data_IF_788334816332
#
_entry.id   IF_788334816332
#
_cell.length_a   1.000
_cell.length_b   1.000
_cell.length_c   1.000
_cell.angle_alpha   90.00
_cell.angle_beta   90.00
_cell.angle_gamma   90.00
#
_symmetry.space_group_name_H-M   'P 1'
#
loop_
_entity.id
_entity.type
_entity.pdbx_description
1 polymer ?
#
# COMPACT_ATOMS: atom_id res chain seq x y z
N UNK A 1 -6.20 12.54 7.69
CA UNK A 1 -7.58 11.99 7.14
C UNK A 1 -7.79 10.79 8.21
N UNK A 2 -8.97 10.38 8.36
CA UNK A 2 -8.74 9.77 9.36
C UNK A 2 -9.06 8.15 8.63
N UNK A 3 -8.32 6.78 9.30
CA UNK A 3 -8.00 5.85 9.12
C UNK A 3 -9.26 5.07 7.89
N UNK A 4 -10.41 4.92 8.95
CA UNK A 4 -11.22 4.42 8.15
C UNK A 4 -11.54 5.17 6.53
N UNK A 5 -11.83 6.18 6.44
CA UNK A 5 -11.26 6.77 5.09
C UNK A 5 -9.98 6.60 4.15
N UNK A 6 -9.21 6.33 4.77
CA UNK A 6 -7.80 5.79 3.90
C UNK A 6 -8.27 4.65 3.53
N UNK A 7 -8.25 3.48 3.96
CA UNK A 7 -8.73 2.32 3.66
C UNK A 7 -10.18 2.62 3.03
N UNK A 8 -11.03 2.90 2.79
CA UNK A 8 -11.96 3.00 1.99
C UNK A 8 -11.41 3.60 0.25
N UNK A 9 -10.49 4.56 0.51
CA UNK A 9 -9.81 5.32 -0.40
C UNK A 9 -9.17 4.01 -1.39
N UNK A 10 -8.00 3.15 -0.46
CA UNK A 10 -7.33 2.33 -1.10
C UNK A 10 -8.17 1.22 -1.80
N UNK A 11 -8.73 0.74 -0.93
CA UNK A 11 -9.59 -0.60 -1.44
C UNK A 11 -11.07 -0.28 -2.66
N UNK A 12 -11.07 1.30 -2.76
CA UNK A 12 -12.03 1.73 -4.40
C UNK A 12 -10.53 1.94 -5.20
N UNK A 13 -9.57 2.13 -4.77
CA UNK A 13 -8.76 1.91 -6.19
C UNK A 13 -8.61 0.24 -6.33
N UNK A 14 -7.84 -0.52 -5.35
CA UNK A 14 -7.72 -1.54 -5.48
C UNK A 14 -8.87 -2.56 -5.90
N UNK A 15 -10.00 -1.84 -6.56
CA UNK A 15 -11.43 -2.70 -6.93
C UNK A 15 -11.46 -2.21 -8.52
N UNK A 16 -10.39 -1.74 -8.77
CA UNK A 16 -10.57 -1.25 -10.06
C UNK A 16 -9.96 -2.20 -11.07
N UNK A 17 -9.13 -3.01 -10.27
CA UNK A 17 -8.26 -4.05 -10.92
C UNK A 17 -7.13 -3.28 -11.50
N UNK A 18 -6.33 -4.38 -12.49
CA UNK A 18 -5.19 -3.65 -13.05
C UNK A 18 -5.49 -2.80 -14.86
N UNK A 19 -5.25 -2.01 -14.45
CA UNK A 19 -5.52 -0.99 -15.49
C UNK A 19 -4.30 -0.17 -16.02
N UNK A 20 -3.04 -0.88 -16.43
CA UNK A 20 -1.84 -0.53 -16.68
C UNK A 20 -1.27 -0.08 -15.55
N UNK A 21 0.35 0.92 -16.41
CA UNK A 21 0.99 1.36 -14.94
C UNK A 21 0.83 3.00 -15.58
N UNK A 22 1.26 3.73 -14.62
CA UNK A 22 2.39 3.32 -13.41
C UNK A 22 1.37 2.47 -12.04
N UNK A 23 2.34 1.41 -12.03
CA UNK A 23 1.64 0.96 -10.67
C UNK A 23 1.92 0.83 -9.35
N UNK A 24 1.16 0.91 -8.71
CA UNK A 24 1.48 0.94 -6.88
C UNK A 24 1.02 -0.55 -6.02
N UNK A 25 1.99 -1.72 -5.62
CA UNK A 25 1.50 -2.23 -4.70
C UNK A 25 1.88 -2.39 -3.75
N UNK A 26 0.38 -2.96 -2.51
CA UNK A 26 1.01 -2.44 -0.94
C UNK A 26 1.04 -4.11 -0.30
N UNK A 27 2.59 -4.23 0.39
CA UNK A 27 2.22 -5.54 1.20
C UNK A 27 2.29 -4.66 2.40
N UNK A 28 1.86 -5.93 3.51
CA UNK A 28 1.83 -5.65 4.90
C UNK A 28 2.75 -6.87 5.37
N UNK A 29 3.96 -6.68 6.18
CA UNK A 29 4.41 -7.36 7.28
C UNK A 29 4.25 -7.52 8.25
N UNK A 30 4.74 -8.46 9.04
CA UNK A 30 4.63 -8.93 10.93
C UNK A 30 4.76 -10.31 11.30
N UNK A 31 4.58 -9.88 12.81
CA UNK A 31 4.76 -11.35 13.12
C UNK A 31 3.74 -12.52 13.57
N UNK A 32 2.89 -12.22 12.52
CA UNK A 32 1.23 -12.45 12.73
C UNK A 32 0.08 -12.70 10.88
N UNK A 33 -0.18 -13.01 10.93
CA UNK A 33 -1.34 -12.42 9.75
C UNK A 33 -2.13 -11.74 10.47
N UNK A 34 -2.28 -11.63 11.51
CA UNK A 34 -3.23 -10.73 12.56
C UNK A 34 -2.91 -9.27 12.78
N UNK A 35 -1.26 -9.12 12.67
CA UNK A 35 -0.34 -8.48 13.36
C UNK A 35 0.29 -7.47 12.33
N UNK A 36 0.10 -6.58 11.16
CA UNK A 36 1.00 -5.74 10.15
C UNK A 36 1.89 -4.68 11.30
N UNK A 37 2.90 -4.62 11.31
CA UNK A 37 4.07 -3.85 12.07
C UNK A 37 4.91 -3.25 10.97
N UNK A 38 4.76 -3.51 9.93
CA UNK A 38 5.64 -2.82 8.43
C UNK A 38 4.66 -2.65 7.22
N UNK A 39 4.71 -1.67 6.40
CA UNK A 39 4.23 -1.78 4.80
C UNK A 39 4.89 -1.73 4.12
N UNK A 40 5.09 -2.56 3.17
CA UNK A 40 6.04 -1.92 1.63
C UNK A 40 4.94 -1.39 0.71
N UNK A 41 5.46 0.09 -0.21
CA UNK A 41 5.04 0.30 -1.09
C UNK A 41 5.65 0.50 -2.02
N UNK A 42 5.71 -0.70 -3.12
CA UNK A 42 6.45 -0.79 -4.41
C UNK A 42 5.66 0.20 -5.57
N UNK A 43 7.01 1.10 -6.41
CA UNK A 43 6.65 1.97 -7.28
C UNK A 43 7.19 0.83 -8.88
N UNK A 44 6.14 0.28 -9.57
CA UNK A 44 6.89 0.47 -11.12
C UNK A 44 6.38 0.98 -11.94
N UNK A 45 7.04 1.90 -12.74
CA UNK A 45 6.43 2.64 -13.94
C UNK A 45 6.04 2.43 -14.88
N UNK A 46 6.60 1.66 -15.69
CA UNK A 46 5.99 0.75 -16.82
C UNK A 46 6.41 -0.78 -16.80
N UNK A 47 5.67 -1.60 -17.71
CA UNK A 47 6.23 -3.04 -17.96
C UNK A 47 7.47 -3.29 -18.12
N UNK A 48 8.03 -4.57 -17.13
CA UNK A 48 9.42 -4.32 -17.15
C UNK A 48 10.19 -3.21 -16.62
N UNK A 49 10.06 -2.36 -16.07
CA UNK A 49 10.76 -1.58 -14.94
C UNK A 49 11.19 -1.89 -13.80
N UNK A 50 12.37 -1.74 -13.35
CA UNK A 50 12.57 -2.22 -11.90
C UNK A 50 11.35 -1.90 -11.37
N UNK A 51 11.29 -2.07 -9.87
CA UNK A 51 10.11 -1.94 -9.09
C UNK A 51 11.15 -0.78 -7.60
N UNK A 52 10.56 0.24 -7.54
CA UNK A 52 11.42 0.89 -6.58
C UNK A 52 10.13 0.54 -5.14
N UNK A 53 11.01 0.67 -4.04
CA UNK A 53 9.62 0.23 -2.62
C UNK A 53 10.40 1.68 -1.82
N UNK A 54 9.57 1.75 -0.92
CA UNK A 54 9.34 2.09 0.31
C UNK A 54 8.86 1.69 1.23
N UNK A 55 9.48 1.16 2.33
CA UNK A 55 8.77 0.92 3.77
C UNK A 55 8.62 1.72 4.89
N UNK A 56 7.45 1.28 5.34
CA UNK A 56 7.41 1.99 6.58
C UNK A 56 6.72 1.32 8.36
N UNK A 57 7.60 1.48 9.15
CA UNK A 57 7.16 0.10 10.55
C UNK A 57 7.02 1.02 11.60
N UNK A 58 5.80 0.47 12.27
CA UNK A 58 5.20 0.66 13.29
C UNK A 58 5.58 -0.54 14.47
N UNK A 59 5.66 -0.49 16.02
CA UNK A 59 5.18 -0.87 16.94
C UNK A 59 4.10 -1.75 17.00
N UNK A 60 3.05 -0.63 16.29
CA UNK A 60 1.99 -1.08 16.53
C UNK A 60 0.93 -1.66 15.28
N UNK A 61 0.14 -1.97 15.12
CA UNK A 61 -1.05 -2.69 13.56
C UNK A 61 -0.68 -1.33 12.51
N UNK A 62 0.25 -1.10 12.01
CA UNK A 62 0.41 -0.08 11.20
C UNK A 62 -0.72 0.58 9.77
N UNK A 63 -1.76 -0.75 9.99
CA UNK A 63 -2.67 -0.40 9.44
C UNK A 63 -3.89 0.39 10.20
N UNK A 64 -3.77 0.82 11.33
CA UNK A 64 -4.48 2.02 11.70
C UNK A 64 -3.54 3.33 12.68
N UNK A 65 -2.45 3.19 11.67
CA UNK A 65 -1.54 4.51 11.11
C UNK A 65 -1.71 5.61 10.63
N UNK A 66 -2.64 6.41 11.39
CA UNK A 66 -3.23 7.48 10.15
C UNK A 66 -2.54 8.19 8.97
N UNK A 67 -1.45 8.29 9.74
CA UNK A 67 -0.07 9.07 8.98
C UNK A 67 0.24 8.25 8.11
N UNK A 68 0.70 7.00 8.22
CA UNK A 68 1.17 5.97 7.08
C UNK A 68 0.36 5.49 6.06
N UNK A 69 -0.96 5.52 6.66
CA UNK A 69 -2.48 5.79 5.51
C UNK A 69 -2.56 6.61 4.78
N UNK A 70 -2.53 7.75 5.20
CA UNK A 70 -2.64 9.08 4.34
C UNK A 70 -1.15 8.92 3.50
N UNK A 71 -0.15 8.68 4.10
CA UNK A 71 0.84 8.82 3.17
C UNK A 71 1.07 7.83 1.60
N UNK A 72 0.76 6.44 2.56
CA UNK A 72 -0.02 5.44 0.97
C UNK A 72 -0.50 6.30 -0.21
N UNK A 73 -1.90 7.10 0.55
CA UNK A 73 -2.76 7.82 -0.17
C UNK A 73 -2.17 8.79 -1.64
N UNK A 74 -1.12 9.37 -1.00
CA UNK A 74 -0.24 10.96 -1.46
C UNK A 74 0.69 10.26 -2.27
N UNK A 75 1.00 8.84 -2.00
CA UNK A 75 2.12 8.14 -3.08
C UNK A 75 0.85 8.05 -4.13
N UNK A 76 0.29 7.26 -4.48
CA UNK A 76 -1.15 6.77 -5.08
C UNK A 76 -1.25 7.97 -6.24
N UNK A 77 -1.79 9.06 -5.13
CA UNK A 77 -2.34 10.25 -5.90
C UNK A 77 -0.56 11.18 -6.69
N UNK A 78 0.20 11.21 -6.22
CA UNK A 78 1.52 11.48 -6.53
C UNK A 78 1.89 11.28 -7.89
N UNK A 79 1.54 9.95 -8.24
CA UNK A 79 2.48 9.31 -9.25
C UNK A 79 1.27 8.50 -10.58
N UNK A 80 0.15 9.43 -9.79
CA UNK A 80 -1.13 9.50 -10.58
C UNK A 80 -1.15 7.46 -11.33
N UNK A 81 -1.35 6.86 -10.21
CA UNK A 81 -1.15 5.38 -10.28
C UNK A 81 -2.47 4.97 -11.28
N UNK A 82 -2.23 4.05 -12.35
CA UNK A 82 -3.00 3.51 -13.13
C UNK A 82 -3.99 2.04 -11.60
N UNK A 83 -2.59 1.77 -11.73
CA UNK A 83 -3.27 0.35 -10.55
C UNK A 83 -2.62 0.68 -9.56
N UNK A 84 -3.60 -0.01 -8.36
CA UNK A 84 -3.20 -0.10 -7.23
C UNK A 84 -3.45 -1.63 -6.78
N UNK A 85 -2.74 -2.37 -6.31
CA UNK A 85 -2.68 -3.60 -5.66
C UNK A 85 -2.24 -4.14 -3.95
N UNK A 86 -3.06 -4.47 -3.64
CA UNK A 86 -3.26 -4.67 -1.90
C UNK A 86 -3.32 -6.69 -1.77
N UNK A 87 -1.66 -6.53 -1.17
CA UNK A 87 -1.90 -8.04 -0.47
C UNK A 87 -3.26 -8.57 0.34
N UNK A 88 -3.53 -9.59 0.44
CA UNK A 88 -4.69 -10.11 1.18
C UNK A 88 -4.34 -10.68 2.79
N UNK A 89 -2.67 -10.86 2.44
CA UNK A 89 -2.11 -11.43 3.17
C UNK A 89 -1.05 -10.93 4.22
N UNK A 90 -1.06 -10.89 5.49
CA UNK A 90 0.18 -10.04 6.15
C UNK A 90 1.38 -11.05 6.20
N UNK A 91 2.38 -10.59 5.29
CA UNK A 91 3.48 -11.44 5.62
C UNK A 91 4.86 -11.76 6.68
N UNK A 92 5.31 -12.99 6.82
CA UNK A 92 5.99 -12.74 7.92
C UNK A 92 7.18 -11.94 7.62
N UNK A 93 7.84 -11.11 8.69
CA UNK A 93 8.85 -9.90 8.82
C UNK A 93 9.98 -10.65 8.89
#
# INVERSE_FOLDING_TARGET
MNVDKAHKRIEKRVKRGFQGYPMISIQYFGQSSELASKVEVSFIEQEGAPAMAESFNSSNDIRQNETVQTTIIKIIDRVDAKTVTLAETVLPL
#
